data_IF_699821636674
#
_entry.id   IF_699821636674
#
_cell.length_a   1.000
_cell.length_b   1.000
_cell.length_c   1.000
_cell.angle_alpha   90.00
_cell.angle_beta   90.00
_cell.angle_gamma   90.00
#
_symmetry.space_group_name_H-M   'P 1'
#
loop_
_entity.id
_entity.type
_entity.pdbx_description
1 polymer ?
#
# COMPACT_ATOMS: atom_id res chain seq x y z
N UNK A 1 -10.75 -12.66 -3.55
CA UNK A 1 -9.27 -13.69 -2.93
C UNK A 1 -9.15 -12.91 -1.95
N UNK A 2 -8.53 -14.35 -0.93
CA UNK A 2 -7.95 -14.14 0.59
C UNK A 2 -6.74 -14.08 0.08
N UNK A 3 -6.21 -12.85 0.72
CA UNK A 3 -4.34 -12.85 1.02
C UNK A 3 -3.95 -12.94 2.69
N UNK A 4 -3.41 -13.89 2.88
CA UNK A 4 -2.75 -13.62 4.23
C UNK A 4 -0.93 -13.76 3.69
N UNK A 5 -0.68 -12.34 4.54
CA UNK A 5 1.06 -12.84 4.43
C UNK A 5 1.72 -12.14 5.77
N UNK A 6 2.59 -12.29 6.23
CA UNK A 6 3.35 -12.19 7.29
C UNK A 6 3.64 -10.94 7.17
N UNK A 7 4.19 -9.93 8.20
CA UNK A 7 5.21 -8.19 8.04
C UNK A 7 6.29 -9.05 7.63
N UNK A 8 6.80 -8.95 6.66
CA UNK A 8 8.50 -9.11 6.02
C UNK A 8 9.41 -8.22 6.95
N UNK A 9 9.19 -7.41 8.11
CA UNK A 9 10.02 -6.99 9.04
C UNK A 9 10.73 -7.15 9.82
N UNK A 10 11.85 -7.22 10.68
CA UNK A 10 12.52 -7.43 11.37
C UNK A 10 12.14 -8.40 12.75
N UNK A 11 10.79 -8.28 13.17
CA UNK A 11 10.34 -8.75 13.87
C UNK A 11 9.59 -9.61 13.86
N UNK A 12 8.67 -10.20 12.68
CA UNK A 12 7.45 -10.82 12.38
C UNK A 12 6.24 -9.91 13.25
N UNK A 13 6.49 -9.31 13.73
CA UNK A 13 5.12 -9.03 15.14
C UNK A 13 4.12 -8.76 14.13
N UNK A 14 3.64 -8.49 13.14
CA UNK A 14 2.23 -8.61 12.87
C UNK A 14 2.11 -9.62 11.35
N UNK A 15 0.72 -9.68 11.18
CA UNK A 15 0.35 -10.34 10.15
C UNK A 15 -0.74 -9.84 9.25
N UNK A 16 -1.18 -9.52 7.97
CA UNK A 16 -1.95 -8.89 7.25
C UNK A 16 -2.95 -10.04 6.73
N UNK A 17 -4.33 -9.89 6.87
CA UNK A 17 -5.01 -10.82 6.45
C UNK A 17 -6.33 -9.49 5.19
N UNK A 18 -6.16 -9.52 4.14
CA UNK A 18 -7.08 -8.85 3.25
C UNK A 18 -8.35 -9.46 2.36
N UNK A 19 -9.65 -9.23 2.91
CA UNK A 19 -10.89 -9.39 2.19
C UNK A 19 -11.59 -8.37 1.44
N UNK A 20 -12.58 -8.93 0.91
CA UNK A 20 -13.02 -7.67 -0.11
C UNK A 20 -13.34 -6.78 1.21
N UNK A 21 -12.56 -5.51 0.42
CA UNK A 21 -13.02 -4.55 1.03
C UNK A 21 -12.07 -4.21 2.91
N UNK A 22 -11.79 -5.20 3.46
CA UNK A 22 -11.29 -4.95 4.81
C UNK A 22 -10.22 -5.34 4.81
N UNK A 23 -8.94 -5.23 5.32
CA UNK A 23 -7.79 -4.91 6.07
C UNK A 23 -7.79 -5.66 7.76
N UNK A 24 -7.17 -7.02 8.20
CA UNK A 24 -7.39 -6.68 9.45
C UNK A 24 -5.56 -6.69 9.25
N UNK A 25 -5.18 -6.41 10.46
CA UNK A 25 -4.12 -6.68 10.97
C UNK A 25 -4.02 -7.36 12.56
N UNK A 26 -3.32 -8.28 12.84
CA UNK A 26 -2.80 -9.15 14.11
C UNK A 26 -1.91 -8.86 14.45
N UNK A 27 -1.61 -9.61 15.31
CA UNK A 27 -0.57 -9.27 16.13
C UNK A 27 -0.21 -11.08 15.85
N UNK A 28 0.92 -11.53 15.73
CA UNK A 28 1.60 -12.61 15.31
C UNK A 28 1.49 -13.58 16.89
N UNK A 29 1.65 -12.91 18.15
CA UNK A 29 2.30 -13.67 19.24
C UNK A 29 1.07 -13.77 20.02
N UNK A 30 -0.12 -13.15 19.79
CA UNK A 30 -1.54 -13.27 20.32
C UNK A 30 -2.50 -13.35 19.79
N UNK A 31 -2.42 -13.48 18.39
CA UNK A 31 -3.44 -13.79 17.11
C UNK A 31 -4.91 -12.96 17.14
N UNK A 32 -4.30 -11.87 17.85
CA UNK A 32 -5.21 -10.41 18.67
C UNK A 32 -5.24 -9.47 17.23
N UNK A 33 -6.74 -8.67 17.07
CA UNK A 33 -6.73 -7.94 16.16
C UNK A 33 -6.17 -6.61 16.93
N UNK A 34 -5.08 -5.63 15.87
CA UNK A 34 -4.45 -4.59 16.35
C UNK A 34 -5.61 -3.38 16.33
N UNK A 35 -5.41 -2.58 17.35
CA UNK A 35 -6.38 -1.89 17.36
C UNK A 35 -8.03 -2.31 17.74
N UNK A 36 -8.08 -3.39 18.40
CA UNK A 36 -9.58 -4.15 17.97
C UNK A 36 -10.33 -3.78 16.63
N UNK A 37 -9.53 -3.27 15.83
CA UNK A 37 -10.61 -2.64 14.58
C UNK A 37 -10.08 -2.83 13.53
N UNK A 38 -10.59 -3.35 12.27
CA UNK A 38 -10.01 -3.70 10.96
C UNK A 38 -10.05 -2.22 9.98
N UNK A 39 -9.34 -2.06 8.87
CA UNK A 39 -9.63 -1.17 8.19
C UNK A 39 -10.49 -1.20 6.95
N UNK A 40 -11.49 -0.33 6.92
CA UNK A 40 -12.49 -0.30 5.99
C UNK A 40 -11.53 0.29 4.14
N UNK A 41 -11.06 -0.67 3.57
CA UNK A 41 -10.31 -0.09 2.44
C UNK A 41 -10.69 -0.40 1.08
N UNK A 42 -11.46 -0.38 0.25
CA UNK A 42 -12.58 -0.99 -1.13
C UNK A 42 -11.11 -1.32 -1.84
N UNK A 43 -11.29 -2.22 -2.39
CA UNK A 43 -10.71 -3.19 -4.00
C UNK A 43 -8.91 -3.02 -3.70
N UNK A 44 -8.62 -3.03 -2.73
CA UNK A 44 -7.11 -3.41 -2.43
C UNK A 44 -6.52 -4.66 -3.45
N UNK A 45 -5.40 -4.02 -3.69
CA UNK A 45 -4.85 -5.21 -5.19
C UNK A 45 -3.43 -5.90 -5.11
N UNK A 46 -2.98 -5.03 -3.56
CA UNK A 46 -1.49 -5.44 -3.99
C UNK A 46 -1.31 -4.61 -2.38
N UNK A 47 -0.16 -5.15 -1.54
CA UNK A 47 0.32 -4.61 -0.44
C UNK A 47 2.04 -4.62 -0.29
N UNK A 48 2.18 -4.32 0.72
CA UNK A 48 4.20 -4.87 1.11
C UNK A 48 4.40 -3.37 2.07
N UNK A 49 4.60 -4.61 3.19
CA UNK A 49 5.26 -4.48 4.57
C UNK A 49 6.88 -3.42 4.11
N UNK A 50 7.05 -2.34 5.48
CA UNK A 50 8.55 -2.41 4.99
C UNK A 50 9.12 -2.91 5.48
N UNK A 51 10.59 -3.62 5.36
CA UNK A 51 11.34 -4.47 6.03
C UNK A 51 11.92 -4.03 7.06
N UNK A 52 11.89 -2.57 7.84
CA UNK A 52 12.49 -2.27 8.93
C UNK A 52 11.16 -0.81 9.80
N UNK A 53 10.46 -1.18 9.53
CA UNK A 53 9.48 -0.49 10.33
C UNK A 53 7.64 -0.90 10.47
N UNK A 54 6.84 -0.88 11.21
CA UNK A 54 5.58 -1.31 11.05
C UNK A 54 4.89 -0.29 10.11
N UNK A 55 5.36 -0.39 8.94
CA UNK A 55 4.72 0.55 8.09
C UNK A 55 3.89 -0.25 6.81
N UNK A 56 2.79 -0.39 6.58
CA UNK A 56 2.03 -1.04 5.23
C UNK A 56 1.82 -0.44 4.19
N UNK A 57 2.27 -0.59 3.06
CA UNK A 57 1.85 0.14 2.05
C UNK A 57 0.70 -0.43 0.87
N UNK A 58 -0.31 0.00 0.60
CA UNK A 58 -1.19 -0.08 0.31
C UNK A 58 -1.44 0.08 -1.17
N UNK A 59 -1.87 -0.70 -2.31
CA UNK A 59 -2.47 -0.30 -3.64
C UNK A 59 -3.65 -0.41 -3.85
N UNK A 60 -4.55 0.51 -4.56
CA UNK A 60 -6.25 0.43 -4.94
C UNK A 60 -5.74 0.75 -6.60
N UNK A 61 -6.48 -0.18 -7.78
CA UNK A 61 -5.94 0.33 -9.04
C UNK A 61 -7.05 1.65 -9.35
N UNK A 62 -6.58 1.42 -10.48
CA UNK A 62 -8.00 2.52 -10.98
C UNK A 62 -8.98 2.06 -11.27
N UNK A 63 -10.13 1.97 -10.40
CA UNK A 63 -11.63 1.69 -10.61
C UNK A 63 -12.16 2.32 -12.03
N UNK A 64 -12.86 1.31 -12.99
CA UNK A 64 -13.19 1.76 -14.21
C UNK A 64 -14.09 3.01 -14.74
N UNK A 65 -14.03 3.40 -13.77
CA UNK A 65 -14.96 5.57 -13.90
C UNK A 65 -13.95 6.28 -14.08
N UNK A 66 -14.18 6.65 -15.60
CA UNK A 66 -13.09 8.08 -16.26
C UNK A 66 -12.70 8.99 -14.68
N UNK A 67 -11.58 8.73 -15.00
CA UNK A 67 -10.57 9.87 -13.26
C UNK A 67 -10.93 9.57 -11.77
N UNK A 68 -11.22 8.25 -11.83
CA UNK A 68 -11.08 7.90 -10.36
C UNK A 68 -9.34 7.69 -10.09
N UNK A 69 -8.57 8.04 -9.41
CA UNK A 69 -6.98 8.09 -8.99
C UNK A 69 -7.26 6.37 -8.29
N UNK A 70 -5.90 6.14 -8.98
CA UNK A 70 -5.27 4.71 -7.99
C UNK A 70 -4.13 5.02 -7.14
N UNK A 71 -4.81 5.27 -5.90
CA UNK A 71 -4.33 5.71 -4.59
C UNK A 71 -2.61 4.52 -4.30
N UNK A 72 -1.85 4.87 -3.78
CA UNK A 72 -0.94 4.39 -3.16
C UNK A 72 -0.94 4.85 -1.52
N UNK A 73 -1.21 4.43 -0.73
CA UNK A 73 -1.05 5.09 0.58
C UNK A 73 0.02 4.44 1.54
N UNK A 74 0.79 4.85 2.40
CA UNK A 74 1.35 4.49 3.91
C UNK A 74 0.99 4.38 5.23
N UNK A 75 0.61 3.74 5.41
CA UNK A 75 -0.56 3.38 7.08
C UNK A 75 0.82 2.10 8.47
N UNK A 76 0.59 3.31 8.75
CA UNK A 76 1.93 3.34 10.29
C UNK A 76 1.05 2.10 10.96
N UNK A 77 1.68 0.76 11.99
CA UNK A 77 0.90 0.22 12.78
C UNK A 77 1.95 -0.08 13.83
N UNK A 78 1.13 -0.26 14.88
CA UNK A 78 -0.46 0.30 15.06
C UNK A 78 -1.06 1.29 15.01
N UNK A 79 -1.84 2.07 15.32
CA UNK A 79 -3.03 2.68 15.06
C UNK A 79 -3.20 3.21 13.43
N UNK A 80 -2.87 2.81 12.95
CA UNK A 80 -3.48 2.32 11.48
C UNK A 80 -3.44 4.34 11.07
N UNK A 81 -2.60 4.77 10.87
CA UNK A 81 -2.55 6.53 10.76
C UNK A 81 -1.94 6.58 9.42
N UNK A 82 -2.82 7.16 8.43
CA UNK A 82 -1.93 7.50 7.05
C UNK A 82 -1.09 8.13 7.08
N UNK A 83 0.60 7.66 7.04
CA UNK A 83 1.27 8.77 6.94
C UNK A 83 1.66 9.70 6.07
N UNK A 84 1.05 9.17 4.68
CA UNK A 84 1.33 9.79 3.50
C UNK A 84 0.63 9.09 2.25
N UNK A 85 0.11 9.66 0.86
CA UNK A 85 -0.74 8.74 0.43
C UNK A 85 -0.15 9.62 -0.99
N UNK A 86 -0.18 8.66 -2.33
CA UNK A 86 -0.26 9.73 -3.66
C UNK A 86 -1.31 9.09 -4.64
N UNK A 87 -1.85 9.94 -5.45
CA UNK A 87 -3.00 9.57 -6.33
C UNK A 87 -1.87 9.41 -7.41
N UNK A 88 -2.29 8.01 -8.72
CA UNK A 88 -1.86 7.95 -9.76
C UNK A 88 -2.82 7.57 -10.29
N UNK A 89 -2.55 8.21 -11.44
CA UNK A 89 -3.53 8.24 -13.08
C UNK A 89 -2.94 7.20 -14.08
N UNK A 90 -4.09 7.16 -15.13
CA UNK A 90 -3.70 6.39 -15.93
C UNK A 90 -2.70 4.90 -15.84
N UNK A 91 -3.17 4.38 -15.04
CA UNK A 91 -2.49 3.21 -14.61
C UNK A 91 -2.47 1.71 -15.12
N UNK A 92 -1.90 0.86 -15.47
CA UNK A 92 -1.61 -0.12 -16.06
C UNK A 92 -1.59 -1.48 -15.06
N UNK A 93 -0.38 -0.73 -14.46
CA UNK A 93 0.58 -1.68 -13.28
C UNK A 93 1.25 -1.09 -12.63
N UNK A 94 1.67 -1.50 -11.17
CA UNK A 94 1.70 -0.86 -10.08
C UNK A 94 2.97 -1.93 -9.29
N UNK A 95 4.00 -1.85 -9.13
CA UNK A 95 5.71 -2.84 -8.20
C UNK A 95 5.62 -1.62 -7.36
N UNK A 96 5.76 -2.18 -6.00
CA UNK A 96 6.16 -1.51 -5.02
C UNK A 96 7.38 -2.22 -4.67
N UNK A 97 8.43 -1.26 -4.62
CA UNK A 97 9.91 -1.55 -3.89
C UNK A 97 10.07 -1.01 -2.77
N UNK A 98 11.02 -1.71 -1.73
CA UNK A 98 11.21 -1.06 -0.43
C UNK A 98 12.43 -1.89 -0.23
N UNK A 99 13.78 -0.75 0.18
CA UNK A 99 15.00 -1.06 0.47
C UNK A 99 15.33 -1.31 2.08
N UNK A 100 15.47 0.66 2.58
CA UNK A 100 15.71 0.77 3.87
C UNK A 100 15.01 1.50 4.57
N UNK A 101 13.86 1.24 4.54
CA UNK A 101 12.84 2.36 4.96
C UNK A 101 12.72 3.92 5.16
N UNK A 102 13.70 4.02 4.27
CA UNK A 102 14.17 5.46 3.86
C UNK A 102 12.99 6.13 2.53
N UNK A 103 12.80 5.02 1.70
CA UNK A 103 12.01 5.68 0.60
C UNK A 103 10.98 3.74 0.12
N UNK A 104 10.06 4.55 -0.40
CA UNK A 104 9.08 3.67 -1.32
C UNK A 104 9.22 3.74 -2.37
N UNK A 105 9.33 2.87 -3.48
CA UNK A 105 9.55 3.23 -4.84
C UNK A 105 8.59 2.36 -5.42
N UNK A 106 7.79 3.38 -6.27
CA UNK A 106 6.47 2.10 -7.09
C UNK A 106 7.04 2.68 -8.32
N UNK A 107 7.33 1.47 -8.78
CA UNK A 107 7.33 1.33 -10.43
C UNK A 107 5.99 1.30 -11.08
N UNK A 108 5.24 2.23 -11.79
CA UNK A 108 3.77 2.55 -12.14
C UNK A 108 4.37 2.79 -13.68
N UNK A 109 3.41 1.69 -14.71
CA UNK A 109 3.26 1.27 -15.91
C UNK A 109 1.71 2.07 -16.01
N UNK A 110 1.94 3.02 -17.01
CA UNK A 110 0.93 4.13 -17.44
C UNK A 110 0.53 4.13 -18.74
N UNK A 111 -0.68 4.04 -19.14
CA UNK A 111 -0.99 3.73 -20.58
C UNK A 111 -1.04 5.45 -20.50
N UNK A 112 -0.70 5.80 -22.09
CA UNK A 112 -0.87 6.88 -23.21
C UNK A 112 -2.24 7.17 -22.98
N UNK A 113 -2.14 8.72 -23.52
CA UNK A 113 -3.07 9.47 -23.68
C UNK A 113 -4.29 8.98 -24.71
N UNK A 114 -3.93 8.15 -25.66
CA UNK A 114 -5.00 7.52 -26.55
C UNK A 114 -5.08 5.55 -26.27
N UNK A 115 -4.63 5.06 -25.27
CA UNK A 115 -4.70 3.81 -24.26
C UNK A 115 -4.12 2.78 -25.53
N UNK A 116 -3.43 3.63 -26.34
CA UNK A 116 -2.50 2.09 -27.60
C UNK A 116 -1.40 2.02 -26.82
N UNK A 117 -0.61 2.15 -26.35
CA UNK A 117 0.83 1.89 -25.27
C UNK A 117 1.27 2.16 -24.53
N UNK A 118 1.72 1.60 -23.33
CA UNK A 118 2.10 1.60 -22.00
C UNK A 118 3.98 2.69 -21.73
N UNK A 119 3.98 3.58 -21.07
CA UNK A 119 5.42 3.60 -20.33
C UNK A 119 5.61 3.35 -18.91
N UNK A 120 6.55 3.41 -18.02
CA UNK A 120 7.32 3.45 -17.07
C UNK A 120 7.28 4.44 -16.99
N UNK A 121 7.04 4.77 -15.73
CA UNK A 121 7.60 6.20 -14.41
C UNK A 121 7.83 5.28 -12.95
N UNK A 122 8.17 6.18 -12.79
CA UNK A 122 8.59 5.73 -10.76
C UNK A 122 8.08 7.18 -10.53
N UNK A 123 7.35 6.51 -8.89
CA UNK A 123 7.33 7.60 -7.65
C UNK A 123 7.58 7.02 -6.77
N UNK A 124 8.38 7.76 -6.38
CA UNK A 124 9.13 7.79 -5.10
C UNK A 124 8.39 8.67 -3.83
N UNK A 125 8.61 7.87 -2.62
CA UNK A 125 7.78 8.45 -1.53
C UNK A 125 9.03 8.32 -0.54
N UNK A 126 9.26 9.46 0.22
CA UNK A 126 10.43 9.55 0.80
C UNK A 126 9.55 9.45 2.78
N UNK A 127 10.28 8.44 2.98
CA UNK A 127 9.37 7.80 4.30
C UNK A 127 9.37 9.08 5.51
N UNK A 128 10.90 9.27 5.87
CA UNK A 128 11.35 10.03 6.61
C UNK A 128 10.86 11.70 6.72
N UNK A 129 10.35 12.19 5.68
CA UNK A 129 10.04 13.61 5.18
C UNK A 129 8.64 14.05 5.56
N UNK A 130 8.81 15.09 6.63
CA UNK A 130 7.25 15.69 6.70
C UNK A 130 6.38 15.48 5.64
N UNK A 131 5.09 15.16 5.34
CA UNK A 131 4.26 15.55 4.28
C UNK A 131 4.19 17.08 3.52
N UNK A 132 4.30 17.15 2.65
CA UNK A 132 4.78 18.92 2.61
C UNK A 132 3.00 19.57 2.99
N UNK A 133 2.82 19.74 3.34
CA UNK A 133 1.39 20.85 3.65
C UNK A 133 -0.01 21.19 2.23
#
# INVERSE_FOLDING_TARGET
MLILRWGDGKDDKYFVRIEKNIISIYETETFSLVDKKSLKLENVVDFSWSPIDPILSLHVPELGGRNQPAPVSLVQIPGKEELRWKNLFSVSDCKMYRSNGDYLAVKVDRYTKIKKSTYTGFELFRIKEPHPN
#
